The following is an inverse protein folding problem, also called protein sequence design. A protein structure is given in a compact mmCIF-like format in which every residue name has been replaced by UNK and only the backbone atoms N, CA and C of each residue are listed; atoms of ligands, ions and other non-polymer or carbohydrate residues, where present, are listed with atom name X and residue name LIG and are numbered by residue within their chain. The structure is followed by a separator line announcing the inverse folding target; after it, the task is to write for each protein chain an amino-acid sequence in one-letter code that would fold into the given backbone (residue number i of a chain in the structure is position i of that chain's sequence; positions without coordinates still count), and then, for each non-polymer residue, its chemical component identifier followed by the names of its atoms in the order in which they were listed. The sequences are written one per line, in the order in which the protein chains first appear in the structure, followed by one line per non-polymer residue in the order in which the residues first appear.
data_IF_403989649173
#
_entry.id   IF_403989649173
#
_cell.length_a   1.000
_cell.length_b   1.000
_cell.length_c   1.000
_cell.angle_alpha   90.00
_cell.angle_beta   90.00
_cell.angle_gamma   90.00
#
_symmetry.space_group_name_H-M   'P 1'
#
loop_
_entity.id
_entity.type
_entity.pdbx_description
1 polymer ?
#
# COMPACT_ATOMS: atom_id res chain seq x y z
N UNK A 1 0.44 9.98 -3.66
CA UNK A 1 1.09 10.94 -3.93
C UNK A 1 1.63 11.82 -2.41
N UNK A 2 2.20 12.76 -2.14
CA UNK A 2 2.25 12.90 -1.38
C UNK A 2 1.37 13.94 -0.31
N UNK A 3 1.46 13.46 0.81
CA UNK A 3 0.20 14.30 1.94
C UNK A 3 0.76 15.91 1.84
N UNK A 4 0.40 16.73 0.78
CA UNK A 4 0.72 17.63 0.95
C UNK A 4 -0.46 18.84 0.10
N UNK A 5 -0.91 20.16 0.87
CA UNK A 5 -1.85 21.10 0.40
C UNK A 5 -2.10 21.05 -1.35
N UNK A 6 -1.01 21.43 -1.67
CA UNK A 6 -0.80 21.40 -3.41
C UNK A 6 -1.39 19.87 -4.01
N UNK A 7 -0.73 19.02 -3.48
CA UNK A 7 -1.23 17.33 -3.85
C UNK A 7 -2.72 17.49 -3.61
N UNK A 8 -3.05 17.98 -3.06
CA UNK A 8 -4.56 17.86 -1.83
C UNK A 8 -5.48 18.62 -3.19
N UNK A 9 -4.92 19.40 -3.56
CA UNK A 9 -5.78 20.55 -4.40
C UNK A 9 -6.04 19.69 -5.94
N UNK A 10 -4.82 19.68 -5.95
CA UNK A 10 -5.12 18.77 -7.47
C UNK A 10 -6.04 17.38 -7.11
N UNK A 11 -5.66 16.89 -6.30
CA UNK A 11 -6.74 15.46 -6.35
C UNK A 11 -8.22 15.60 -6.15
N UNK A 12 -8.28 16.61 -5.65
CA UNK A 12 -10.10 17.80 -5.54
C UNK A 12 -10.53 18.01 -6.98
N UNK A 13 -9.28 18.66 -7.44
CA UNK A 13 -9.96 18.92 -9.11
C UNK A 13 -10.27 17.92 -9.95
N UNK A 14 -9.33 16.77 -9.65
CA UNK A 14 -8.98 15.15 -10.66
C UNK A 14 -10.66 14.47 -10.17
N UNK A 15 -10.81 14.48 -8.95
CA UNK A 15 -11.72 13.94 -8.37
C UNK A 15 -11.48 11.91 -8.57
N UNK A 16 -10.35 11.52 -8.35
CA UNK A 16 -9.54 10.17 -8.51
C UNK A 16 -10.81 9.18 -7.14
N UNK A 17 -11.15 8.19 -7.83
CA UNK A 17 -12.12 7.13 -6.83
C UNK A 17 -11.08 7.04 -5.43
N UNK A 18 -9.76 7.08 -5.57
CA UNK A 18 -9.05 6.02 -4.56
C UNK A 18 -7.60 7.41 -4.78
N UNK A 19 -7.17 8.02 -3.38
CA UNK A 19 -5.67 8.58 -3.10
C UNK A 19 -4.89 7.46 -2.54
N UNK A 20 -3.67 7.10 -2.79
CA UNK A 20 -2.85 6.30 -1.69
C UNK A 20 -1.62 7.62 -1.07
N UNK A 21 -1.65 8.00 -0.52
CA UNK A 21 -0.32 8.67 0.40
C UNK A 21 0.90 7.71 0.59
N UNK A 22 1.79 8.40 -0.10
CA UNK A 22 2.81 7.99 -0.57
C UNK A 22 4.08 9.08 0.66
N UNK A 23 5.04 8.39 1.37
CA UNK A 23 5.99 9.22 1.46
C UNK A 23 7.34 9.42 0.48
N UNK A 24 7.14 10.98 0.02
CA UNK A 24 8.41 11.96 -0.93
C UNK A 24 9.55 12.23 -0.24
N UNK A 25 9.35 12.59 1.37
CA UNK A 25 10.43 13.51 2.11
C UNK A 25 11.14 12.50 3.17
N UNK A 26 12.17 12.93 2.98
CA UNK A 26 12.98 11.79 4.48
C UNK A 26 12.37 12.01 5.68
N UNK A 27 11.72 12.96 6.09
CA UNK A 27 10.91 13.21 7.31
C UNK A 27 9.68 12.44 7.74
N UNK A 28 9.37 12.05 6.30
CA UNK A 28 8.21 11.30 6.41
C UNK A 28 7.92 9.98 6.30
N UNK A 29 9.25 9.44 6.20
CA UNK A 29 9.34 7.76 6.28
C UNK A 29 9.63 7.14 7.61
N UNK A 30 8.92 6.30 7.75
CA UNK A 30 9.66 5.03 9.18
C UNK A 30 11.17 4.99 8.52
N UNK A 31 11.61 4.21 9.33
CA UNK A 31 12.59 3.61 9.20
C UNK A 31 13.14 2.57 7.79
N UNK A 32 11.67 2.36 7.35
CA UNK A 32 11.60 1.16 6.40
C UNK A 32 11.38 1.29 4.76
N UNK A 33 10.54 2.56 5.21
CA UNK A 33 10.03 2.97 4.12
C UNK A 33 8.66 3.56 3.73
N UNK A 34 7.54 3.30 4.48
CA UNK A 34 5.98 3.71 4.87
C UNK A 34 6.38 5.02 5.43
N UNK A 35 4.78 5.77 5.61
CA UNK A 35 4.57 6.54 6.01
C UNK A 35 4.54 6.49 7.69
N UNK A 36 5.21 7.24 8.41
CA UNK A 36 5.30 7.68 9.66
C UNK A 36 3.50 8.29 10.23
N UNK A 37 2.85 7.73 9.92
CA UNK A 37 1.40 8.30 10.59
C UNK A 37 1.12 8.19 11.75
N UNK A 38 1.62 7.61 12.97
CA UNK A 38 1.48 7.71 14.23
C UNK A 38 2.10 9.16 14.79
N UNK A 39 3.41 9.65 14.41
CA UNK A 39 4.49 10.67 13.99
C UNK A 39 3.68 12.14 13.49
N UNK A 40 2.62 11.82 12.83
CA UNK A 40 2.21 12.82 11.98
C UNK A 40 0.40 12.57 11.42
N UNK A 41 -0.13 12.25 12.65
CA UNK A 41 -1.67 12.03 12.81
C UNK A 41 -2.27 12.96 12.60
N UNK A 42 -2.04 13.94 12.79
CA UNK A 42 -3.08 15.31 12.92
C UNK A 42 -3.28 15.88 11.50
N UNK A 43 -2.08 15.96 10.54
CA UNK A 43 -1.64 16.33 9.26
C UNK A 43 -2.47 15.30 8.43
N UNK A 44 -2.15 14.12 8.90
CA UNK A 44 -3.01 13.29 7.39
C UNK A 44 -4.52 13.33 7.98
N UNK A 45 -5.18 13.30 9.28
CA UNK A 45 -6.45 13.19 9.93
C UNK A 45 -7.06 14.17 9.14
N UNK A 46 -6.33 15.97 9.05
CA UNK A 46 -6.96 16.87 8.59
C UNK A 46 -7.20 17.02 6.61
N UNK A 47 -5.94 16.32 5.99
CA UNK A 47 -6.21 15.93 4.69
C UNK A 47 -6.66 14.88 4.02
N UNK A 48 -7.04 14.01 4.66
CA UNK A 48 -8.14 12.95 4.58
C UNK A 48 -9.55 13.73 5.08
N UNK A 49 -9.81 14.14 5.90
CA UNK A 49 -11.03 14.80 6.29
C UNK A 49 -11.39 15.70 5.17
N UNK A 50 -10.58 16.38 4.35
CA UNK A 50 -10.44 17.30 2.93
C UNK A 50 -11.05 16.48 1.31
N UNK A 51 -10.06 15.50 1.19
CA UNK A 51 -10.72 14.16 0.26
C UNK A 51 -12.11 14.08 0.30
N UNK A 52 -12.18 13.37 2.05
CA UNK A 52 -13.44 12.89 2.13
C UNK A 52 -14.64 13.67 1.91
N UNK A 53 -14.47 15.43 1.93
CA UNK A 53 -15.76 16.27 1.50
C UNK A 53 -15.75 16.28 -0.18
N UNK A 54 -14.78 16.06 -1.10
CA UNK A 54 -14.68 15.54 -2.17
C UNK A 54 -15.49 13.93 -2.64
N UNK A 55 -15.79 13.14 -2.11
CA UNK A 55 -16.01 11.95 -2.18
C UNK A 55 -14.69 11.38 -2.62
N UNK A 56 -13.53 11.05 -2.07
CA UNK A 56 -12.39 10.95 -2.25
C UNK A 56 -12.00 9.84 -1.62
N UNK A 57 -11.49 8.23 -1.79
CA UNK A 57 -11.32 7.63 -0.83
C UNK A 57 -9.65 7.81 -0.52
N UNK A 58 -9.06 7.54 0.74
CA UNK A 58 -7.77 7.70 0.94
C UNK A 58 -7.17 6.31 1.75
N UNK A 59 -6.36 5.72 0.86
CA UNK A 59 -5.19 4.76 1.15
C UNK A 59 -4.08 5.33 1.86
N UNK A 60 -3.20 4.83 3.10
CA UNK A 60 -1.79 4.84 3.65
C UNK A 60 -0.94 3.66 3.14
N UNK A 61 0.29 4.12 2.55
CA UNK A 61 1.22 3.18 2.48
C UNK A 61 2.15 3.17 3.49
N UNK A 62 1.80 2.10 4.43
CA UNK A 62 2.68 2.24 5.76
C UNK A 62 3.11 0.84 5.62
N UNK A 63 4.00 0.52 6.39
CA UNK A 63 4.53 -0.61 6.76
C UNK A 63 3.54 -1.64 7.57
N UNK A 64 4.08 -2.73 7.32
CA UNK A 64 3.77 -4.05 8.42
C UNK A 64 3.57 -4.29 9.90
N UNK A 65 3.51 -2.73 10.88
CA UNK A 65 3.71 -2.64 12.08
C UNK A 65 2.37 -2.35 12.51
N UNK A 66 2.14 -2.98 13.62
CA UNK A 66 0.70 -2.26 14.46
C UNK A 66 0.28 -0.80 14.82
N UNK A 67 1.61 -0.32 15.19
CA UNK A 67 1.05 1.18 15.64
C UNK A 67 1.01 1.91 14.60
N UNK A 68 1.68 1.45 12.94
CA UNK A 68 1.29 2.38 11.91
C UNK A 68 -0.75 1.98 11.34
N UNK A 69 -0.48 0.92 11.53
CA UNK A 69 -2.13 0.38 11.00
C UNK A 69 -3.28 0.71 12.10
N UNK A 70 -2.85 0.73 13.45
CA UNK A 70 -3.58 1.91 14.64
C UNK A 70 -3.73 3.01 14.08
N UNK A 71 -2.89 3.92 13.94
CA UNK A 71 -2.63 4.91 13.24
C UNK A 71 -3.86 5.44 12.43
N UNK A 72 -3.26 4.67 11.03
CA UNK A 72 -4.04 5.07 9.71
C UNK A 72 -5.81 4.82 10.41
N UNK A 73 -6.30 3.76 10.89
CA UNK A 73 -7.68 4.09 11.43
C UNK A 73 -7.84 5.28 12.60
N UNK A 74 -6.97 5.71 13.42
CA UNK A 74 -7.31 6.85 14.36
C UNK A 74 -7.57 8.03 13.31
N UNK A 75 -6.56 8.27 11.86
CA UNK A 75 -6.82 9.40 11.23
C UNK A 75 -7.73 9.08 10.06
N UNK A 76 -8.63 7.99 10.05
CA UNK A 76 -10.06 7.64 9.37
C UNK A 76 -9.47 7.09 8.06
N UNK A 77 -8.19 6.59 7.39
CA UNK A 77 -8.20 6.00 6.22
C UNK A 77 -9.23 4.92 5.88
N UNK A 78 -9.48 5.11 4.37
CA UNK A 78 -10.45 4.21 4.55
C UNK A 78 -9.76 2.83 4.02
N UNK A 79 -8.48 3.10 3.57
CA UNK A 79 -7.35 2.04 3.41
C UNK A 79 -6.13 1.97 3.61
N UNK A 80 -5.83 0.69 3.67
CA UNK A 80 -3.94 0.51 4.04
C UNK A 80 -3.37 0.00 2.94
N UNK A 81 -2.00 0.26 2.17
CA UNK A 81 -1.62 -0.20 1.30
C UNK A 81 -0.01 -0.94 1.68
N UNK A 82 0.20 -1.87 2.21
CA UNK A 82 1.23 -2.81 3.01
C UNK A 82 2.61 -2.97 2.22
N UNK A 83 3.66 -2.39 2.70
CA UNK A 83 4.73 -2.22 2.21
C UNK A 83 5.38 -3.41 1.70
N UNK A 84 5.51 -4.07 0.45
CA UNK A 84 5.49 -5.75 0.95
C UNK A 84 7.50 -5.61 -0.09
N UNK A 85 8.32 -4.67 0.32
CA UNK A 85 9.30 -4.17 0.14
C UNK A 85 10.31 -4.95 0.78
N UNK A 86 10.43 -5.17 2.09
CA UNK A 86 11.29 -6.37 2.50
C UNK A 86 10.71 -7.62 2.53
N UNK A 87 9.67 -7.89 2.15
CA UNK A 87 9.02 -9.42 1.20
C UNK A 87 9.93 -9.37 0.24
N UNK A 88 9.29 -8.49 -0.67
CA UNK A 88 9.84 -8.79 -2.12
C UNK A 88 11.79 -8.91 -1.92
N UNK A 89 12.20 -8.27 -1.60
CA UNK A 89 13.82 -8.19 -1.26
C UNK A 89 14.47 -8.83 -0.46
N UNK A 90 13.58 -9.82 0.83
CA UNK A 90 14.38 -10.80 0.84
C UNK A 90 15.50 -11.60 0.49
N UNK A 91 16.31 -12.03 1.07
CA UNK A 91 17.75 -12.53 0.59
C UNK A 91 17.53 -13.96 0.74
N UNK A 92 16.68 -14.81 1.96
CA UNK A 92 16.96 -15.91 2.08
C UNK A 92 15.12 -16.10 2.50
N UNK A 93 14.64 -17.36 2.88
CA UNK A 93 13.54 -18.41 3.41
C UNK A 93 12.98 -17.89 4.45
N UNK A 94 13.96 -17.78 5.61
CA UNK A 94 13.89 -17.85 6.63
C UNK A 94 13.46 -16.16 6.53
N UNK A 95 13.95 -15.17 6.38
CA UNK A 95 13.61 -13.53 6.51
C UNK A 95 12.60 -13.29 5.44
N UNK A 96 12.61 -13.96 4.40
CA UNK A 96 10.83 -13.84 2.94
C UNK A 96 10.01 -14.70 4.38
N UNK A 97 9.83 -15.91 5.54
CA UNK A 97 9.00 -16.18 6.40
C UNK A 97 8.48 -15.19 6.87
N UNK A 98 9.68 -14.53 8.16
CA UNK A 98 9.55 -13.52 8.38
C UNK A 98 8.50 -12.20 8.24
N UNK A 99 8.96 -11.94 7.07
CA UNK A 99 8.24 -10.40 6.59
C UNK A 99 6.59 -10.97 5.76
N UNK A 100 6.54 -12.23 5.01
CA UNK A 100 4.95 -12.86 5.31
C UNK A 100 4.53 -12.82 6.04
N UNK A 101 4.95 -13.65 7.28
CA UNK A 101 4.21 -13.32 8.73
C UNK A 101 3.71 -12.13 8.85
N UNK A 102 4.93 -10.63 8.95
CA UNK A 102 4.60 -9.65 9.55
C UNK A 102 3.41 -8.94 8.75
N UNK A 103 3.09 -9.17 7.54
CA UNK A 103 2.49 -8.61 6.24
C UNK A 103 1.07 -9.38 7.02
N UNK A 104 1.06 -10.54 6.88
CA UNK A 104 -0.28 -11.45 7.11
C UNK A 104 -0.96 -10.99 8.48
N UNK A 105 0.05 -10.09 9.75
CA UNK A 105 -0.22 -9.98 10.83
C UNK A 105 -1.26 -8.83 10.85
N UNK A 106 -0.42 -7.85 10.29
CA UNK A 106 -0.82 -6.52 10.20
C UNK A 106 -2.33 -6.74 9.04
N UNK A 107 -2.55 -7.02 8.21
CA UNK A 107 -3.38 -7.30 7.03
C UNK A 107 -4.67 -8.25 7.76
N UNK A 108 -4.80 -8.65 8.73
CA UNK A 108 -5.16 -9.05 9.66
C UNK A 108 -5.91 -7.88 10.76
N UNK A 109 -5.07 -7.30 11.64
CA UNK A 109 -5.25 -5.99 12.15
C UNK A 109 -5.72 -5.01 11.36
N UNK A 110 -5.77 -4.88 9.95
CA UNK A 110 -5.90 -3.57 9.53
C UNK A 110 -7.81 -3.84 9.01
N UNK A 111 -7.83 -5.29 8.47
CA UNK A 111 -9.25 -5.58 8.42
C UNK A 111 -10.45 -6.01 10.13
N UNK A 112 -9.54 -5.87 10.91
CA UNK A 112 -10.39 -6.21 11.93
C UNK A 112 -10.71 -4.82 12.17
N UNK A 113 -10.21 -3.94 11.75
CA UNK A 113 -10.03 -2.50 11.96
C UNK A 113 -11.45 -1.56 10.78
N UNK A 114 -12.03 -2.62 10.34
CA UNK A 114 -12.38 -2.29 9.01
C UNK A 114 -12.08 -1.10 7.99
N UNK A 115 -10.64 -1.68 7.79
CA UNK A 115 -9.84 -0.82 6.92
C UNK A 115 -9.91 -2.04 5.18
N UNK A 116 -9.53 -1.29 4.20
CA UNK A 116 -9.43 -2.31 3.09
C UNK A 116 -7.95 -2.21 3.08
N UNK A 117 -7.27 -3.79 2.79
CA UNK A 117 -5.69 -4.23 3.02
C UNK A 117 -5.84 -4.15 1.31
N UNK A 118 -4.47 -3.28 0.65
CA UNK A 118 -3.94 -3.51 0.04
C UNK A 118 -2.21 -3.54 -0.01
N UNK A 119 -1.67 -4.17 -1.44
CA UNK A 119 -0.02 -4.59 -1.16
C UNK A 119 0.44 -4.26 -3.12
N UNK A 120 1.57 -4.60 -2.54
CA UNK A 120 1.91 -3.94 -4.41
C UNK A 120 3.51 -3.78 -4.52
N UNK A 121 4.46 -3.08 -3.45
CA UNK A 121 6.02 -2.99 -3.49
C UNK A 121 6.77 -4.01 -3.53
N UNK A 122 7.31 -4.20 -4.97
CA UNK A 122 8.30 -4.76 -4.92
C UNK A 122 7.67 -6.36 -5.58
N UNK A 123 6.41 -6.48 -5.65
CA UNK A 123 5.88 -7.84 -5.90
C UNK A 123 6.31 -7.75 -7.27
N UNK A 124 6.40 -9.40 -8.09
CA UNK A 124 6.93 -9.81 -9.55
C UNK A 124 6.18 -10.88 -9.57
N UNK A 125 6.42 -12.23 -10.20
CA UNK A 125 5.66 -13.09 -11.09
C UNK A 125 5.96 -14.49 -10.34
N UNK A 126 7.17 -14.24 -9.71
CA UNK A 126 7.75 -15.14 -8.63
C UNK A 126 6.72 -15.16 -7.03
N UNK A 127 6.94 -14.20 -6.48
CA UNK A 127 7.06 -13.43 -5.22
C UNK A 127 5.21 -13.34 -4.48
N UNK A 128 4.87 -12.99 -5.68
CA UNK A 128 2.90 -12.30 -5.80
C UNK A 128 2.30 -13.71 -5.15
N UNK A 129 2.66 -14.71 -5.44
CA UNK A 129 1.58 -16.04 -5.20
C UNK A 129 1.14 -16.35 -3.84
N UNK A 130 2.50 -15.57 -3.52
CA UNK A 130 2.20 -16.39 -1.22
C UNK A 130 1.51 -15.65 -1.05
N UNK A 131 1.46 -14.08 -1.55
CA UNK A 131 0.32 -13.71 -0.89
C UNK A 131 -0.90 -13.79 -0.69
N UNK A 132 -1.29 -14.49 -1.93
CA UNK A 132 -2.74 -14.95 -1.88
C UNK A 132 -3.02 -15.81 -1.21
N UNK A 133 -2.49 -16.36 -0.10
CA UNK A 133 -3.00 -16.73 1.10
C UNK A 133 -3.62 -16.41 2.20
N UNK A 134 -2.95 -14.57 2.02
CA UNK A 134 -4.33 -13.41 2.94
C UNK A 134 -4.84 -13.02 2.63
N UNK A 135 -6.11 -13.50 2.85
CA UNK A 135 -7.61 -13.24 1.92
C UNK A 135 -8.13 -12.22 2.67
N UNK A 136 -6.95 -11.33 3.56
CA UNK A 136 -7.78 -9.68 4.18
C UNK A 136 -6.89 -8.60 3.02
N UNK A 137 -6.12 -9.48 1.80
CA UNK A 137 -5.54 -8.52 1.01
C UNK A 137 -6.07 -8.47 -0.30
N UNK A 138 -7.14 -6.74 -0.89
CA UNK A 138 -8.35 -7.03 -2.00
C UNK A 138 -7.94 -6.35 -3.03
N UNK A 139 -6.40 -5.72 -2.60
CA UNK A 139 -6.13 -5.35 -4.45
C UNK A 139 -4.52 -5.37 -4.06
N UNK A 140 -4.01 -5.54 -5.37
CA UNK A 140 -2.61 -5.56 -5.50
C UNK A 140 -1.97 -4.08 -6.84
N UNK A 141 -1.60 -3.48 -5.85
CA UNK A 141 -1.07 -2.58 -7.10
C UNK A 141 0.33 -2.25 -7.23
N UNK A 142 0.60 -3.29 -8.40
CA UNK A 142 2.05 -3.40 -8.88
C UNK A 142 2.21 -2.70 -10.24
N UNK A 143 3.82 -1.86 -10.79
CA UNK A 143 4.15 -1.37 -11.62
C UNK A 143 5.04 -1.82 -12.04
N UNK A 144 6.51 -1.53 -11.90
CA UNK A 144 7.67 -1.82 -11.99
C UNK A 144 7.87 -3.47 -12.73
N UNK A 145 7.88 -4.29 -12.33
CA UNK A 145 7.42 -6.05 -12.46
C UNK A 145 6.80 -6.81 -14.08
N UNK A 146 5.06 -5.62 -14.00
CA UNK A 146 4.76 -6.06 -14.88
C UNK A 146 5.58 -5.26 -16.20
N UNK A 147 5.97 -3.91 -16.05
CA UNK A 147 6.58 -3.16 -17.32
C UNK A 147 7.87 -3.83 -17.21
N UNK A 148 8.88 -4.36 -16.74
CA UNK A 148 9.66 -4.95 -16.95
C UNK A 148 9.70 -6.34 -17.55
N UNK A 149 8.22 -6.62 -17.63
CA UNK A 149 7.74 -8.04 -18.35
C UNK A 149 7.18 -7.71 -19.89
N UNK A 150 6.87 -6.31 -19.60
CA UNK A 150 6.07 -5.99 -20.96
C UNK A 150 6.84 -5.87 -22.00
N UNK A 151 8.15 -5.47 -21.96
CA UNK A 151 8.97 -5.32 -22.73
C UNK A 151 9.27 -6.52 -23.37
N UNK A 152 9.39 -7.83 -22.79
CA UNK A 152 9.62 -8.63 -23.64
C UNK A 152 8.47 -9.47 -24.39
N UNK A 153 7.08 -9.24 -23.69
CA UNK A 153 5.87 -10.02 -24.14
C UNK A 153 4.55 -9.11 -24.54
N UNK A 154 5.09 -7.73 -24.86
CA UNK A 154 3.79 -6.73 -24.67
C UNK A 154 3.14 -6.67 -23.54
N UNK A 155 2.44 -5.46 -23.36
CA UNK A 155 1.96 -4.99 -21.65
C UNK A 155 0.29 -5.82 -21.65
N UNK A 156 -0.59 -6.40 -22.35
CA UNK A 156 -1.42 -7.03 -22.40
C UNK A 156 -1.11 -8.62 -21.94
N UNK A 157 -0.32 -8.98 -22.36
CA UNK A 157 0.13 -10.64 -22.10
C UNK A 157 0.82 -10.33 -20.50
N UNK A 158 1.46 -9.22 -20.25
CA UNK A 158 2.08 -9.06 -19.07
C UNK A 158 0.81 -9.03 -17.84
N UNK A 159 0.52 -7.57 -18.02
CA UNK A 159 -0.93 -7.96 -17.07
C UNK A 159 -1.95 -9.03 -16.85
N UNK A 160 -2.54 -9.65 -18.00
CA UNK A 160 -2.75 -11.17 -17.80
C UNK A 160 -2.15 -12.54 -17.24
N UNK A 161 -0.98 -12.49 -17.30
CA UNK A 161 -0.10 -13.28 -16.45
C UNK A 161 -0.08 -13.08 -15.29
N UNK A 162 0.14 -12.00 -14.70
CA UNK A 162 0.24 -11.17 -13.13
C UNK A 162 -1.21 -11.50 -12.83
N UNK A 163 -2.35 -11.13 -13.68
CA UNK A 163 -3.55 -11.57 -12.92
C UNK A 163 -3.76 -13.33 -12.77
N UNK A 164 -3.65 -13.79 -13.25
CA UNK A 164 -3.69 -15.44 -13.40
C UNK A 164 -2.86 -16.14 -12.41
N UNK A 165 -1.66 -15.04 -11.90
CA UNK A 165 -1.38 -15.99 -10.41
C UNK A 165 -2.01 -15.32 -9.25
N UNK A 166 -2.81 -14.00 -9.42
CA UNK A 166 -3.58 -13.45 -8.19
C UNK A 166 -5.30 -14.32 -8.31
N UNK A 167 -5.48 -14.84 -9.48
CA UNK A 167 -7.02 -15.49 -9.46
C UNK A 167 -6.87 -16.84 -8.20
#
# INVERSE_FOLDING_TARGET
MAATDEMARIAMEIKPHLVTFVPERRQELTTEGGLDVEGNRQKYKDLIALLHQCGIAVSLFVDPVMDQIKAARRVEADCVELHTGRYANATGLKEQDTEFEALALAARAAYKLEMAVLAGHGLNYRNVRRLRTIPEIVEYNIGHSIIARAVSVGLERAVREMKDLLR
#
